data_IF_253404415546
#
_entry.id   IF_253404415546
#
_cell.length_a   1.000
_cell.length_b   1.000
_cell.length_c   1.000
_cell.angle_alpha   90.00
_cell.angle_beta   90.00
_cell.angle_gamma   90.00
#
_symmetry.space_group_name_H-M   'P 1'
#
loop_
_entity.id
_entity.type
_entity.pdbx_description
1 polymer ?
#
# COMPACT_ATOMS: atom_id res chain seq x y z
N UNK A 1 8.26 23.48 -0.65
CA UNK A 1 7.71 22.08 0.01
C UNK A 1 7.09 21.28 -2.11
N UNK A 2 5.96 22.21 -2.62
CA UNK A 2 5.59 21.43 -3.56
C UNK A 2 6.86 20.74 -4.91
N UNK A 3 7.94 20.87 -4.80
CA UNK A 3 8.50 19.76 -5.86
C UNK A 3 9.01 19.08 -5.13
N UNK A 4 9.53 19.14 -3.60
CA UNK A 4 9.63 18.19 -2.94
C UNK A 4 8.74 17.11 -2.85
N UNK A 5 7.60 17.65 -2.59
CA UNK A 5 6.07 16.70 -2.46
C UNK A 5 6.13 15.90 -3.38
N UNK A 6 6.45 15.99 -4.92
CA UNK A 6 6.42 16.12 -6.66
C UNK A 6 7.46 14.84 -6.82
N UNK A 7 8.43 15.23 -6.06
CA UNK A 7 9.86 13.97 -5.64
C UNK A 7 9.92 13.30 -5.00
N UNK A 8 8.95 12.92 -3.78
CA UNK A 8 8.46 12.29 -3.34
C UNK A 8 7.66 11.07 -4.15
N UNK A 9 6.63 11.97 -4.16
CA UNK A 9 5.83 11.19 -5.06
C UNK A 9 6.24 10.10 -6.29
N UNK A 10 7.04 10.97 -7.14
CA UNK A 10 7.63 10.12 -8.10
C UNK A 10 8.57 8.83 -8.10
N UNK A 11 9.25 9.52 -6.71
CA UNK A 11 9.84 8.03 -5.89
C UNK A 11 9.38 7.12 -5.46
N UNK A 12 8.26 7.38 -5.18
CA UNK A 12 6.61 6.05 -4.39
C UNK A 12 6.38 5.23 -6.01
N UNK A 13 6.42 6.53 -6.97
CA UNK A 13 5.38 5.48 -8.31
C UNK A 13 6.67 4.85 -8.78
N UNK A 14 8.06 5.44 -9.11
CA UNK A 14 9.41 4.40 -9.54
C UNK A 14 9.94 3.31 -8.66
N UNK A 15 9.73 3.36 -7.09
CA UNK A 15 9.17 1.93 -6.85
C UNK A 15 8.81 0.89 -7.22
N UNK A 16 7.33 1.42 -6.97
CA UNK A 16 6.35 0.41 -7.61
C UNK A 16 6.50 0.26 -9.18
N UNK A 17 7.44 0.45 -9.81
CA UNK A 17 7.17 0.27 -11.02
C UNK A 17 8.28 -0.57 -11.12
N UNK A 18 9.37 -0.51 -10.49
CA UNK A 18 10.65 -0.89 -10.42
C UNK A 18 10.33 -2.34 -9.91
N UNK A 19 9.64 -2.29 -8.69
CA UNK A 19 9.31 -4.04 -8.10
C UNK A 19 8.61 -4.46 -9.35
N UNK A 20 7.47 -4.13 -9.60
CA UNK A 20 6.70 -4.76 -10.67
C UNK A 20 7.67 -5.05 -12.39
N UNK A 21 8.61 -4.40 -12.31
CA UNK A 21 9.31 -5.05 -13.52
C UNK A 21 10.58 -6.13 -13.17
N UNK A 22 10.48 -6.14 -11.59
CA UNK A 22 11.68 -7.32 -11.37
C UNK A 22 10.91 -8.73 -11.17
N UNK A 23 11.49 -9.52 -12.75
CA UNK A 23 10.44 -10.97 -12.51
C UNK A 23 11.08 -12.11 -10.85
N UNK A 24 9.49 -12.54 -10.79
CA UNK A 24 9.85 -13.02 -9.36
C UNK A 24 8.13 -13.46 -8.82
N UNK A 25 8.46 -14.55 -8.25
CA UNK A 25 7.44 -15.36 -7.89
C UNK A 25 6.61 -14.61 -6.95
N UNK A 26 4.40 -14.97 -7.37
CA UNK A 26 4.00 -15.02 -7.21
C UNK A 26 3.42 -13.40 -7.61
N UNK A 27 4.37 -12.31 -8.24
CA UNK A 27 3.11 -11.26 -8.99
C UNK A 27 3.30 -10.95 -10.84
N UNK A 28 2.52 -10.63 -11.28
CA UNK A 28 2.76 -9.87 -12.09
C UNK A 28 3.71 -9.88 -12.78
N UNK A 29 4.12 -9.86 -13.92
CA UNK A 29 5.79 -9.58 -14.27
C UNK A 29 5.47 -9.02 -15.86
N UNK A 30 6.21 -8.35 -16.57
CA UNK A 30 6.59 -8.21 -17.91
C UNK A 30 6.22 -9.56 -19.05
N UNK A 31 6.37 -10.59 -18.31
CA UNK A 31 6.60 -12.19 -18.99
C UNK A 31 5.40 -12.47 -18.91
N UNK A 32 4.23 -12.17 -17.71
CA UNK A 32 3.46 -13.02 -17.28
C UNK A 32 2.57 -12.50 -16.30
N UNK A 33 1.47 -12.46 -17.11
CA UNK A 33 -0.24 -11.77 -16.34
C UNK A 33 -0.25 -12.82 -15.37
N UNK A 34 -0.79 -12.33 -14.16
CA UNK A 34 -1.67 -13.10 -13.02
C UNK A 34 -3.10 -12.62 -12.89
N UNK A 35 -4.30 -13.62 -13.25
CA UNK A 35 -5.43 -13.77 -13.43
C UNK A 35 -5.91 -12.47 -14.28
N UNK A 36 -6.75 -11.33 -13.74
CA UNK A 36 -6.72 -10.59 -14.22
C UNK A 36 -5.91 -9.21 -14.04
N UNK A 37 -4.85 -9.48 -13.54
CA UNK A 37 -3.46 -8.34 -13.52
C UNK A 37 -2.25 -8.59 -14.45
N UNK A 38 -2.56 -7.60 -15.20
CA UNK A 38 -1.38 -7.11 -15.88
C UNK A 38 -0.12 -6.39 -15.19
N UNK A 39 1.11 -5.86 -16.18
CA UNK A 39 2.08 -5.72 -15.70
C UNK A 39 1.63 -4.31 -16.15
N UNK A 40 0.96 -3.84 -17.44
CA UNK A 40 0.46 -2.84 -17.40
C UNK A 40 -0.54 -2.03 -16.70
N UNK A 41 -1.50 -2.29 -16.06
CA UNK A 41 -2.36 -2.20 -14.85
C UNK A 41 -1.24 -1.69 -13.70
N UNK A 42 -0.09 -2.84 -13.50
CA UNK A 42 0.31 -2.19 -12.68
C UNK A 42 1.34 -1.13 -12.27
N UNK A 43 1.76 -0.72 -13.49
CA UNK A 43 2.43 0.77 -13.95
C UNK A 43 1.72 1.43 -14.41
N UNK A 44 -0.02 1.23 -14.45
CA UNK A 44 -1.20 2.35 -14.87
C UNK A 44 -1.61 3.18 -13.31
N UNK A 45 -1.68 2.05 -12.52
CA UNK A 45 -2.06 2.40 -11.33
C UNK A 45 -0.78 3.14 -10.48
N UNK A 46 0.48 2.81 -10.54
CA UNK A 46 1.28 3.42 -10.45
C UNK A 46 1.62 5.12 -10.79
N UNK A 47 1.63 5.29 -12.09
CA UNK A 47 1.21 6.86 -12.53
C UNK A 47 0.06 7.48 -12.00
N UNK A 48 -0.90 6.88 -12.33
CA UNK A 48 -2.18 7.44 -11.59
C UNK A 48 -1.98 7.61 -10.36
N UNK A 49 -1.52 7.21 -9.47
CA UNK A 49 -1.49 7.45 -8.01
C UNK A 49 -0.22 8.70 -7.95
N UNK A 50 0.17 9.02 -8.83
CA UNK A 50 1.57 9.84 -8.11
C UNK A 50 0.77 11.90 -8.21
N UNK A 51 0.06 11.80 -8.66
CA UNK A 51 -0.74 13.26 -7.97
C UNK A 51 -1.25 13.55 -6.59
N UNK A 52 -1.95 12.15 -6.48
CA UNK A 52 -2.44 12.08 -5.68
C UNK A 52 -1.50 11.36 -4.07
N UNK A 53 -0.18 10.98 -3.95
CA UNK A 53 1.18 11.02 -3.59
C UNK A 53 1.69 12.41 -3.35
N UNK A 54 1.34 13.03 -4.08
CA UNK A 54 2.28 14.51 -3.93
C UNK A 54 1.23 15.12 -2.91
N UNK A 55 0.34 15.22 -3.48
CA UNK A 55 -0.79 16.07 -2.63
C UNK A 55 -0.93 15.15 -0.97
N UNK A 56 -0.70 13.89 -0.80
CA UNK A 56 -0.80 13.82 0.58
C UNK A 56 0.48 13.93 1.39
N UNK A 57 1.50 13.90 0.32
CA UNK A 57 2.76 15.01 1.20
C UNK A 57 2.36 16.32 1.71
N UNK A 58 2.10 17.16 0.69
CA UNK A 58 1.33 18.42 1.09
C UNK A 58 0.62 18.57 1.96
N UNK A 59 -0.44 17.80 2.13
CA UNK A 59 -1.69 17.92 2.91
C UNK A 59 -0.59 17.51 4.38
N UNK A 60 0.11 16.05 4.85
CA UNK A 60 0.64 15.98 5.73
C UNK A 60 1.68 17.64 6.48
N UNK A 61 2.18 17.86 5.79
CA UNK A 61 3.42 19.18 6.09
C UNK A 61 2.40 20.28 6.49
N UNK A 62 1.25 20.61 6.11
CA UNK A 62 0.17 21.73 6.60
C UNK A 62 -0.42 21.14 7.39
N UNK A 63 -0.67 19.79 7.96
CA UNK A 63 -1.63 18.96 9.03
C UNK A 63 -3.24 19.14 8.46
N UNK A 64 -3.51 19.21 7.02
CA UNK A 64 -4.59 19.41 6.04
C UNK A 64 -5.16 17.53 5.98
N UNK A 65 -6.34 18.16 5.26
CA UNK A 65 -6.67 16.65 4.21
C UNK A 65 -6.53 15.29 4.90
N UNK A 66 -6.86 14.35 4.22
CA UNK A 66 -7.12 12.75 4.76
C UNK A 66 -5.83 11.85 4.48
N UNK A 67 -5.67 10.93 4.95
CA UNK A 67 -4.54 9.94 4.34
C UNK A 67 -4.78 8.90 3.49
N UNK A 68 -6.19 8.65 3.49
CA UNK A 68 -6.52 7.66 2.52
C UNK A 68 -7.65 8.22 1.31
N UNK A 69 -8.31 9.64 1.42
CA UNK A 69 -8.73 10.46 0.53
C UNK A 69 -8.39 10.57 -0.85
N UNK A 70 -6.55 10.38 -0.58
CA UNK A 70 -5.89 9.87 -2.14
C UNK A 70 -6.25 8.96 -3.01
N UNK A 71 -6.01 7.67 -1.67
CA UNK A 71 -6.50 6.51 -2.23
C UNK A 71 -7.70 6.24 -3.06
N UNK A 72 -8.47 6.38 -2.48
CA UNK A 72 -10.39 6.49 -2.94
C UNK A 72 -9.83 7.26 -4.43
N UNK A 73 -9.64 8.44 -4.57
CA UNK A 73 -9.44 9.30 -5.53
C UNK A 73 -8.93 8.33 -6.82
N UNK A 74 -7.56 8.05 -6.21
CA UNK A 74 -6.85 7.16 -7.41
C UNK A 74 -7.18 6.06 -7.84
N UNK A 75 -8.18 5.43 -7.28
CA UNK A 75 -9.03 4.60 -7.45
C UNK A 75 -10.08 4.77 -8.52
N UNK A 76 -10.85 5.39 -7.96
CA UNK A 76 -11.92 6.00 -8.95
C UNK A 76 -11.37 6.66 -10.16
N UNK A 77 -10.00 7.58 -10.33
CA UNK A 77 -9.38 7.86 -11.42
C UNK A 77 -9.26 6.58 -12.50
N UNK A 78 -8.41 5.78 -11.91
CA UNK A 78 -8.57 4.10 -12.35
C UNK A 78 -9.14 3.60 -13.26
N UNK A 79 -10.58 3.31 -12.66
CA UNK A 79 -11.90 3.05 -12.97
C UNK A 79 -12.51 3.72 -14.20
N UNK A 80 -12.32 5.27 -13.85
CA UNK A 80 -13.21 6.44 -15.36
C UNK A 80 -12.36 6.07 -15.87
N UNK A 81 -10.90 5.34 -16.58
CA UNK A 81 -9.79 5.36 -17.36
C UNK A 81 -10.15 3.43 -17.82
N UNK A 82 -11.31 2.98 -16.66
CA UNK A 82 -11.83 1.82 -17.51
C UNK A 82 -10.15 0.66 -17.51
N UNK A 83 -9.23 0.98 -16.51
CA UNK A 83 -8.03 0.25 -15.96
C UNK A 83 -8.35 -0.56 -14.57
N UNK A 84 -7.83 -1.38 -14.19
CA UNK A 84 -7.52 -2.25 -12.95
C UNK A 84 -6.84 -0.93 -12.04
N UNK A 85 -7.28 -1.09 -11.04
CA UNK A 85 -6.09 -0.69 -9.84
C UNK A 85 -5.39 -1.55 -9.12
N UNK A 86 -4.31 -1.83 -9.56
CA UNK A 86 -3.81 -3.39 -9.31
C UNK A 86 -2.57 -3.20 -8.51
N UNK A 87 -2.46 -2.10 -7.59
CA UNK A 87 -1.40 -1.66 -6.49
C UNK A 87 -1.65 -0.66 -5.17
N UNK A 88 -3.56 -1.80 -4.43
CA UNK A 88 -3.83 -1.18 -3.62
C UNK A 88 -2.97 -1.40 -2.17
N UNK A 89 -2.55 -2.64 -2.07
CA UNK A 89 -1.49 -3.12 -0.87
C UNK A 89 -0.86 -1.91 -0.83
N UNK A 90 -0.15 -1.62 -1.73
CA UNK A 90 1.21 -1.04 -1.65
C UNK A 90 0.97 0.03 -1.65
N UNK A 91 -0.23 0.71 -2.06
CA UNK A 91 -0.55 2.36 -1.78
C UNK A 91 -1.27 2.55 -0.21
N UNK A 92 -1.86 1.39 0.21
CA UNK A 92 -1.80 1.55 1.42
C UNK A 92 -0.83 1.49 2.58
N UNK A 93 0.59 0.82 2.31
CA UNK A 93 1.92 1.11 2.98
C UNK A 93 2.20 2.77 2.56
N UNK A 94 2.17 2.95 1.47
CA UNK A 94 3.08 4.39 0.86
C UNK A 94 2.11 5.60 1.59
N UNK A 95 0.89 5.84 1.14
CA UNK A 95 0.12 6.82 1.43
C UNK A 95 0.56 7.18 2.83
N UNK A 96 0.65 6.39 4.30
CA UNK A 96 1.19 7.37 5.43
C UNK A 96 2.59 7.63 5.62
N UNK A 97 3.22 6.70 4.42
CA UNK A 97 4.90 7.35 4.50
C UNK A 97 5.30 8.64 3.58
N UNK A 98 4.22 8.88 2.85
CA UNK A 98 4.07 10.16 1.68
C UNK A 98 3.43 10.93 2.88
N UNK A 99 3.18 11.19 3.69
CA UNK A 99 1.82 12.09 4.26
C UNK A 99 2.64 13.01 5.48
N UNK A 100 3.86 11.41 5.79
CA UNK A 100 4.96 12.32 6.86
C UNK A 100 6.15 12.38 6.12
N UNK A 101 6.22 12.36 4.80
CA UNK A 101 7.79 12.48 4.05
C UNK A 101 8.51 13.76 4.34
N UNK A 102 7.65 15.06 4.15
CA UNK A 102 7.90 16.24 4.31
C UNK A 102 8.44 16.52 5.84
N UNK A 103 7.97 15.99 6.99
CA UNK A 103 8.10 16.19 7.95
C UNK A 103 9.57 15.25 8.86
N UNK A 104 9.96 14.34 8.06
CA UNK A 104 10.55 13.44 8.17
C UNK A 104 12.05 13.68 7.70
N UNK A 105 13.41 13.40 8.68
CA UNK A 105 14.61 13.89 8.23
C UNK A 105 15.55 12.15 7.64
N UNK A 106 14.70 11.01 7.85
CA UNK A 106 15.39 9.50 7.87
C UNK A 106 14.34 8.74 7.48
N UNK A 107 14.59 7.69 6.78
CA UNK A 107 13.94 6.44 6.47
C UNK A 107 13.30 6.01 7.92
N UNK A 108 14.22 5.81 9.18
CA UNK A 108 13.98 5.77 10.65
C UNK A 108 12.75 6.50 11.14
N UNK A 109 13.11 7.71 10.72
CA UNK A 109 11.82 8.36 11.28
C UNK A 109 10.98 8.69 10.81
N UNK A 110 10.79 8.33 9.22
CA UNK A 110 9.70 8.11 8.33
C UNK A 110 9.07 7.19 8.70
N UNK A 111 9.49 6.33 8.92
CA UNK A 111 8.63 4.87 9.17
C UNK A 111 7.50 4.90 10.92
N UNK A 112 8.47 5.19 11.57
CA UNK A 112 8.20 5.68 13.01
C UNK A 112 7.23 7.14 13.34
N UNK A 113 6.68 7.99 12.17
CA UNK A 113 6.27 8.63 12.30
C UNK A 113 4.55 8.47 11.39
N UNK A 114 4.92 7.62 10.12
CA UNK A 114 4.18 7.01 9.79
C UNK A 114 3.26 5.89 10.69
N UNK A 115 3.93 4.91 11.49
CA UNK A 115 3.09 4.09 12.28
C UNK A 115 2.54 4.85 13.69
N UNK A 116 3.07 6.12 14.37
CA UNK A 116 2.23 7.15 14.69
C UNK A 116 1.04 7.84 14.20
N UNK A 117 1.02 8.24 13.33
CA UNK A 117 -0.06 8.64 12.13
C UNK A 117 -1.25 7.56 12.36
N UNK A 118 -0.84 6.33 11.76
CA UNK A 118 -1.76 5.50 11.64
C UNK A 118 -2.74 4.72 12.58
N UNK A 119 -1.97 5.05 14.36
CA UNK A 119 -2.32 4.81 15.13
C UNK A 119 -3.75 5.68 15.50
N UNK A 120 -3.58 6.93 14.63
CA UNK A 120 -4.19 7.88 15.36
C UNK A 120 -5.83 8.22 14.44
N UNK A 121 -5.71 7.06 13.31
CA UNK A 121 -6.11 7.78 12.02
C UNK A 121 -7.65 6.63 12.89
N UNK A 122 -8.45 7.83 12.15
CA UNK A 122 -10.23 7.60 12.35
C UNK A 122 -11.36 6.53 12.03
N UNK A 123 -12.35 6.93 12.31
CA UNK A 123 -13.52 5.50 11.42
C UNK A 123 -13.39 6.42 9.99
N UNK A 124 -13.82 7.77 9.79
CA UNK A 124 -12.87 9.11 8.48
C UNK A 124 -12.15 8.05 7.44
N UNK A 125 -10.97 7.87 8.11
CA UNK A 125 -9.79 6.92 7.51
C UNK A 125 -9.85 5.79 6.75
N UNK A 126 -10.80 5.34 7.97
CA UNK A 126 -11.58 3.71 7.52
C UNK A 126 -12.27 3.16 6.65
N UNK A 127 -13.15 4.41 6.57
CA UNK A 127 -14.49 4.56 5.48
C UNK A 127 -13.90 5.15 3.97
N UNK A 128 -12.49 5.57 3.98
CA UNK A 128 -11.92 5.99 2.56
C UNK A 128 -11.28 4.68 2.08
N UNK A 129 -10.82 3.86 3.19
CA UNK A 129 -10.17 2.27 2.31
C UNK A 129 -11.55 1.77 2.59
N UNK A 130 -12.57 1.72 2.85
CA UNK A 130 -13.65 0.30 2.89
C UNK A 130 -14.13 1.42 1.03
N UNK A 131 -14.81 1.83 0.88
CA UNK A 131 -14.56 2.45 -0.23
C UNK A 131 -14.15 2.36 -1.58
N UNK A 132 -12.88 2.66 -1.11
CA UNK A 132 -12.26 2.13 -2.15
C UNK A 132 -12.22 0.75 -2.36
N UNK A 133 -11.90 -0.24 -1.25
CA UNK A 133 -11.99 -1.65 -1.54
C UNK A 133 -13.51 -2.25 -2.04
N UNK A 134 -14.60 -1.10 -1.59
CA UNK A 134 -15.93 -1.43 -2.71
C UNK A 134 -15.64 -1.08 -4.08
N UNK A 135 -15.27 0.09 -4.54
CA UNK A 135 -15.05 0.59 -5.64
C UNK A 135 -14.71 -0.53 -6.40
N UNK A 136 -13.21 -1.11 -6.11
CA UNK A 136 -12.45 -2.40 -6.42
C UNK A 136 -13.01 -3.84 -6.88
N UNK A 137 -14.29 -3.62 -5.84
CA UNK A 137 -14.81 -4.97 -6.80
C UNK A 137 -14.48 -6.13 -6.55
N UNK A 138 -13.38 -6.34 -5.05
CA UNK A 138 -12.82 -7.45 -4.85
C UNK A 138 -13.15 -8.75 -4.08
N UNK A 139 -13.78 -9.35 -5.60
CA UNK A 139 -14.55 -10.53 -5.20
C UNK A 139 -13.33 -11.68 -4.94
N UNK A 140 -11.63 -11.31 -5.03
CA UNK A 140 -11.10 -11.99 -4.80
C UNK A 140 -10.57 -12.04 -3.11
N UNK A 141 -10.68 -11.20 -2.12
CA UNK A 141 -10.39 -11.17 -0.82
C UNK A 141 -11.33 -11.87 -0.38
N UNK A 142 -12.38 -12.76 -0.82
CA UNK A 142 -12.92 -13.90 -0.46
C UNK A 142 -14.27 -13.03 0.93
N UNK A 143 -15.18 -13.63 1.45
CA UNK A 143 -15.61 -13.36 2.57
C UNK A 143 -14.88 -14.14 3.74
N UNK A 144 -14.22 -12.94 4.53
CA UNK A 144 -13.76 -13.55 5.69
C UNK A 144 -15.05 -14.12 6.80
N UNK A 145 -15.01 -14.65 7.15
CA UNK A 145 -15.86 -15.39 8.58
C UNK A 145 -16.60 -14.14 9.10
N UNK A 146 -17.50 -13.80 9.03
CA UNK A 146 -18.76 -12.82 9.24
C UNK A 146 -18.13 -11.85 10.59
N UNK A 147 -17.31 -11.48 11.14
CA UNK A 147 -16.62 -10.93 12.06
C UNK A 147 -15.77 -9.91 11.40
N UNK A 148 -14.63 -10.04 10.26
CA UNK A 148 -13.40 -9.51 9.64
C UNK A 148 -14.12 -8.92 8.37
N UNK A 149 -15.26 -9.03 8.10
CA UNK A 149 -15.68 -8.27 6.68
C UNK A 149 -15.42 -6.90 6.98
N UNK A 150 -14.34 -6.06 6.27
CA UNK A 150 -13.96 -4.75 6.61
C UNK A 150 -15.52 -4.12 6.14
N UNK A 151 -16.37 -4.42 4.94
CA UNK A 151 -17.42 -3.42 5.03
C UNK A 151 -18.60 -3.32 6.12
N UNK A 152 -18.72 -4.42 7.12
CA UNK A 152 -19.61 -3.98 8.45
C UNK A 152 -18.62 -4.06 9.54
N UNK A 153 -17.59 -3.61 9.21
CA UNK A 153 -15.73 -2.92 10.31
C UNK A 153 -16.84 -2.05 10.91
N UNK A 154 -17.10 -1.39 12.19
CA UNK A 154 -17.32 0.01 12.76
C UNK A 154 -16.01 0.12 13.60
N UNK A 155 -15.07 0.83 13.38
CA UNK A 155 -14.31 1.60 14.56
C UNK A 155 -13.03 2.75 14.02
N UNK A 156 -12.14 2.66 13.90
CA UNK A 156 -10.94 3.41 13.87
C UNK A 156 -10.35 2.85 12.66
N UNK A 157 -9.33 2.99 11.73
CA UNK A 157 -8.81 2.51 10.85
C UNK A 157 -7.38 1.63 11.51
N UNK A 158 -7.02 2.16 12.66
CA UNK A 158 -6.03 1.11 13.30
C UNK A 158 -6.62 0.20 13.85
N UNK A 159 -7.85 0.44 14.17
CA UNK A 159 -8.29 -1.03 15.42
C UNK A 159 -8.43 -1.94 13.90
N UNK A 160 -9.09 -1.80 12.60
CA UNK A 160 -9.22 -2.68 11.58
C UNK A 160 -8.04 -2.81 11.44
N UNK A 161 -7.14 -2.22 11.12
CA UNK A 161 -5.71 -2.78 10.83
C UNK A 161 -5.14 -3.70 11.47
N UNK A 162 -5.15 -3.51 12.59
CA UNK A 162 -5.09 -4.16 14.22
C UNK A 162 -5.45 -5.64 14.10
N UNK A 163 -7.32 -5.56 13.60
CA UNK A 163 -7.90 -6.92 13.61
C UNK A 163 -7.43 -7.77 12.74
N UNK A 164 -6.95 -7.34 11.11
CA UNK A 164 -7.07 -7.83 9.96
C UNK A 164 -5.08 -8.45 9.94
N UNK A 165 -4.41 -7.60 10.95
CA UNK A 165 -3.37 -8.20 11.23
C UNK A 165 -2.31 -9.78 11.48
N UNK A 166 -3.10 -10.11 11.68
CA UNK A 166 -2.55 -11.55 11.79
C UNK A 166 -2.96 -12.61 10.58
N UNK A 167 -4.14 -11.81 9.85
CA UNK A 167 -4.35 -13.09 8.19
C UNK A 167 -3.88 -11.99 7.25
N UNK A 168 -3.81 -10.75 7.68
CA UNK A 168 -3.24 -9.55 6.15
C UNK A 168 -1.76 -8.92 6.13
N UNK A 169 -0.52 -9.45 5.71
CA UNK A 169 0.43 -8.79 5.63
C UNK A 169 0.44 -7.38 5.85
N UNK A 170 -0.04 -6.42 4.73
CA UNK A 170 -0.53 -5.39 4.92
C UNK A 170 -0.48 -4.43 5.81
N UNK A 171 -1.94 -5.12 6.51
CA UNK A 171 -2.40 -4.50 7.84
C UNK A 171 -1.34 -4.98 9.32
N UNK A 172 -0.63 -6.25 8.86
CA UNK A 172 0.51 -6.19 9.80
C UNK A 172 1.46 -5.32 10.03
N UNK A 173 2.04 -5.16 8.84
CA UNK A 173 2.82 -4.11 8.15
C UNK A 173 2.94 -2.71 8.84
N UNK A 174 1.51 -1.99 8.31
CA UNK A 174 0.73 -0.74 9.15
C UNK A 174 1.04 -0.66 10.56
N UNK A 175 0.39 -1.87 11.16
CA UNK A 175 0.55 -1.63 12.73
C UNK A 175 2.18 -2.10 13.04
N UNK A 176 2.79 -3.15 12.43
CA UNK A 176 3.84 -3.26 13.28
C UNK A 176 5.34 -2.30 12.97
N UNK A 177 4.47 -1.00 12.33
CA UNK A 177 6.27 0.02 12.28
C UNK A 177 6.67 -0.37 10.89
N UNK A 178 6.33 -1.03 9.95
CA UNK A 178 6.91 -1.19 8.68
C UNK A 178 8.03 -2.14 8.60
N UNK A 179 8.50 -3.07 9.54
CA UNK A 179 9.09 -4.22 10.13
C UNK A 179 9.42 -4.99 9.31
N UNK A 180 8.79 -5.43 8.76
CA UNK A 180 9.13 -6.43 7.07
C UNK A 180 9.69 -5.66 5.96
N UNK A 181 9.13 -4.29 5.76
CA UNK A 181 9.46 -3.35 5.17
C UNK A 181 11.08 -3.01 5.37
N UNK A 182 11.16 -2.63 6.09
CA UNK A 182 12.85 -1.96 6.96
C UNK A 182 13.97 -3.50 6.73
N UNK A 183 13.22 -4.42 7.30
CA UNK A 183 14.51 -5.89 7.25
C UNK A 183 14.61 -5.96 5.91
N UNK A 184 13.53 -5.81 4.32
CA UNK A 184 13.69 -5.91 3.25
C UNK A 184 14.81 -5.03 2.51
N UNK A 185 14.27 -3.39 3.17
CA UNK A 185 15.17 -2.59 2.43
C UNK A 185 17.09 -3.13 3.36
N UNK A 186 16.90 -3.21 4.18
CA UNK A 186 18.41 -3.59 4.07
C UNK A 186 18.98 -4.40 3.52
N UNK A 187 18.02 -5.52 3.84
CA UNK A 187 18.66 -6.94 2.27
C UNK A 187 19.18 -6.42 1.51
N UNK A 188 17.73 -5.39 0.45
CA UNK A 188 18.09 -5.20 -1.25
C UNK A 188 19.21 -4.61 -0.87
N UNK A 189 19.73 -3.85 0.00
CA UNK A 189 21.44 -3.04 0.35
C UNK A 189 22.35 -4.11 0.16
N UNK A 190 22.05 -5.17 0.55
CA UNK A 190 23.24 -5.79 0.87
C UNK A 190 23.12 -7.12 -0.14
N UNK A 191 22.10 -7.63 -0.88
CA UNK A 191 22.17 -8.68 -1.79
C UNK A 191 20.80 -8.49 -2.95
N UNK A 192 20.43 -7.11 -2.97
CA UNK A 192 19.81 -7.04 -4.42
C UNK A 192 18.51 -7.19 -4.04
N UNK A 193 17.45 -6.87 -5.57
CA UNK A 193 16.24 -6.82 -5.20
C UNK A 193 15.53 -8.23 -5.20
N UNK A 194 15.83 -9.27 -5.98
CA UNK A 194 15.45 -10.86 -5.96
C UNK A 194 15.93 -11.33 -4.69
N UNK A 195 17.02 -11.73 -4.64
CA UNK A 195 17.42 -12.34 -3.36
C UNK A 195 16.76 -11.78 -1.86
N UNK A 196 17.06 -10.57 -1.87
CA UNK A 196 15.74 -9.96 -0.80
C UNK A 196 14.24 -10.10 -0.74
N UNK A 197 13.80 -10.37 -2.08
CA UNK A 197 12.84 -10.94 -2.12
C UNK A 197 12.31 -12.17 -1.69
N UNK A 198 12.81 -13.20 -1.97
CA UNK A 198 12.89 -14.26 -2.07
C UNK A 198 13.22 -14.75 -0.42
N UNK A 199 14.46 -14.17 0.55
CA UNK A 199 14.37 -14.41 1.61
C UNK A 199 13.51 -13.52 2.46
N UNK A 200 12.67 -12.48 2.20
CA UNK A 200 11.61 -12.23 3.16
C UNK A 200 10.39 -12.93 2.75
N UNK A 201 10.49 -13.33 1.93
CA UNK A 201 9.07 -14.59 0.92
C UNK A 201 9.27 -15.92 2.06
N UNK A 202 10.41 -16.48 2.43
CA UNK A 202 10.79 -17.52 3.22
C UNK A 202 10.73 -17.45 4.39
N UNK A 203 10.50 -16.03 5.16
CA UNK A 203 10.55 -16.07 6.95
C UNK A 203 9.51 -15.71 6.74
N UNK A 204 8.15 -14.89 5.57
CA UNK A 204 7.51 -14.63 6.00
C UNK A 204 6.19 -14.72 4.39
N UNK A 205 5.63 -15.81 4.34
CA UNK A 205 5.19 -16.43 3.34
C UNK A 205 4.11 -15.15 3.01
N UNK A 206 3.25 -15.08 2.03
CA UNK A 206 2.50 -14.04 1.17
C UNK A 206 0.98 -14.69 1.74
N UNK A 207 0.77 -14.18 2.47
CA UNK A 207 -0.90 -14.29 2.98
C UNK A 207 -1.88 -14.40 2.15
N UNK A 208 -1.86 -13.38 0.84
CA UNK A 208 -3.01 -13.61 -0.21
C UNK A 208 -2.66 -15.62 -0.77
N UNK A 209 -1.27 -15.27 -0.95
CA UNK A 209 -1.16 -17.09 -1.60
C UNK A 209 -1.53 -17.88 -0.62
N UNK A 210 -1.25 -18.06 0.67
CA UNK A 210 -1.61 -18.89 1.49
C UNK A 210 -3.44 -19.23 1.72
N UNK A 211 -3.92 -18.09 1.46
CA UNK A 211 -5.63 -18.16 1.54
C UNK A 211 -5.74 -18.50 0.05
N UNK A 212 -5.21 -18.33 -0.82
CA UNK A 212 -5.92 -19.23 -1.88
C UNK A 212 -5.03 -20.67 -2.27
N UNK A 213 -4.53 -20.88 -1.92
CA UNK A 213 -3.96 -22.36 -1.49
C UNK A 213 -4.23 -23.73 -1.21
N UNK A 214 -5.38 -22.62 -0.01
CA UNK A 214 -6.01 -23.82 0.73
C UNK A 214 -5.63 -23.95 2.42
#
# INVERSE_FOLDING_TARGET
LRFFCDYMASLASLATVTEASVTKPGNASRYRDIKSVSFDDLVASAILTTPFYSRACEWGYYGEGKVYQGLLEAVREAKALSRNYAIFGTALLLFPLLYESANARSSRELTARATQLVMTLGSDEAEFVKLSLSELGLSYLGRLDSNFDFREFRGSLYDMMRFSSDVDEVARELVSGYRISLKAYEAVKKEGVVRAFLKVLCEQPDTLILRKSG
#
